data_IF_591667067517
#
_entry.id   IF_591667067517
#
_cell.length_a   1.000
_cell.length_b   1.000
_cell.length_c   1.000
_cell.angle_alpha   90.00
_cell.angle_beta   90.00
_cell.angle_gamma   90.00
#
_symmetry.space_group_name_H-M   'P 1'
#
loop_
_entity.id
_entity.type
_entity.pdbx_description
1 polymer ?
#
# COMPACT_ATOMS: atom_id res chain seq x y z
N UNK A 1 20.41 -16.50 38.60
CA UNK A 1 19.30 -16.03 39.05
C UNK A 1 19.26 -15.80 40.28
N UNK A 2 19.71 -14.61 40.85
CA UNK A 2 19.61 -14.52 42.23
C UNK A 2 17.66 -13.74 42.24
N UNK A 3 17.09 -14.53 43.22
CA UNK A 3 15.98 -13.97 43.73
C UNK A 3 15.99 -12.62 44.05
N UNK A 4 16.47 -11.65 43.39
CA UNK A 4 15.64 -9.99 43.92
C UNK A 4 14.92 -10.37 45.53
N UNK A 5 15.69 -10.29 46.27
CA UNK A 5 14.60 -9.72 47.73
C UNK A 5 13.91 -8.58 47.69
N UNK A 6 12.98 -9.18 47.89
CA UNK A 6 11.49 -8.17 47.58
C UNK A 6 11.62 -7.01 48.96
N UNK A 7 11.64 -5.84 48.07
CA UNK A 7 12.18 -4.46 49.34
C UNK A 7 11.12 -4.18 50.18
N UNK A 8 11.55 -4.53 51.20
CA UNK A 8 10.35 -3.57 52.75
C UNK A 8 10.35 -2.18 51.93
N UNK A 9 8.98 -2.04 52.36
CA UNK A 9 8.47 -0.80 51.61
C UNK A 9 7.98 -0.03 53.46
N UNK A 10 7.69 -0.36 53.79
CA UNK A 10 7.00 -0.12 55.29
C UNK A 10 7.53 1.14 55.60
N UNK A 11 9.10 1.79 55.29
CA UNK A 11 9.52 3.05 56.05
C UNK A 11 8.56 3.68 55.45
N UNK A 12 9.09 3.79 53.72
CA UNK A 12 7.86 4.53 52.51
C UNK A 12 6.24 4.80 52.51
N UNK A 13 5.99 3.72 53.18
CA UNK A 13 4.18 3.74 53.62
C UNK A 13 4.13 4.66 54.42
N UNK A 14 4.79 4.42 55.63
CA UNK A 14 4.78 5.03 56.63
C UNK A 14 4.92 6.77 56.56
N UNK A 15 6.00 6.77 55.62
CA UNK A 15 6.46 8.34 55.29
C UNK A 15 5.52 9.35 54.32
N UNK A 16 4.53 8.29 53.54
CA UNK A 16 3.73 8.80 52.84
C UNK A 16 2.56 8.95 53.22
N UNK A 17 1.76 8.35 54.43
CA UNK A 17 0.93 8.42 55.46
C UNK A 17 1.08 10.10 56.11
N UNK A 18 2.32 9.81 56.79
CA UNK A 18 2.57 10.60 57.28
C UNK A 18 2.72 12.25 57.21
N UNK A 19 3.41 12.44 56.18
CA UNK A 19 3.99 13.83 55.36
C UNK A 19 4.29 13.39 54.10
N UNK A 20 3.80 13.71 53.17
CA UNK A 20 4.25 13.31 51.51
C UNK A 20 5.07 14.83 50.80
N UNK A 21 5.20 15.66 52.20
CA UNK A 21 5.94 16.72 51.81
C UNK A 21 7.53 16.88 52.13
N UNK A 22 7.68 15.74 52.89
CA UNK A 22 8.86 14.84 53.47
C UNK A 22 9.91 13.89 52.52
N UNK A 23 9.50 14.04 50.85
CA UNK A 23 9.83 13.17 50.10
C UNK A 23 11.22 13.53 49.40
N UNK A 24 12.08 13.35 49.06
CA UNK A 24 12.87 13.68 48.35
C UNK A 24 12.75 13.11 46.85
N UNK A 25 13.56 13.21 46.10
CA UNK A 25 13.67 12.79 44.65
C UNK A 25 13.86 11.82 44.26
N UNK A 26 15.02 11.30 45.24
CA UNK A 26 15.25 9.85 44.53
C UNK A 26 14.70 8.86 45.41
N UNK A 27 13.86 9.31 46.71
CA UNK A 27 12.82 8.60 47.45
C UNK A 27 11.75 8.67 46.86
N UNK A 28 11.09 9.17 46.31
CA UNK A 28 9.92 9.14 45.52
C UNK A 28 10.05 7.99 44.06
N UNK A 29 11.38 8.60 43.63
CA UNK A 29 11.60 7.69 42.38
C UNK A 29 11.75 5.89 42.97
N UNK A 30 12.34 5.96 44.05
CA UNK A 30 12.50 4.39 44.31
C UNK A 30 11.49 3.95 44.89
N UNK A 31 10.49 4.63 45.73
CA UNK A 31 8.88 4.05 45.93
C UNK A 31 7.92 3.79 44.84
N UNK A 32 8.22 4.56 43.97
CA UNK A 32 6.76 4.41 43.08
C UNK A 32 7.92 2.70 42.32
N UNK A 33 8.92 2.87 41.68
CA UNK A 33 9.56 1.70 41.33
C UNK A 33 9.50 0.80 41.76
N UNK A 34 9.88 0.88 43.26
CA UNK A 34 9.43 -0.60 44.00
C UNK A 34 8.19 -1.33 44.08
N UNK A 35 7.06 -0.20 43.47
CA UNK A 35 5.98 -0.96 44.40
C UNK A 35 5.38 -1.48 42.88
N UNK A 36 5.63 -0.53 41.85
CA UNK A 36 5.64 -1.35 39.95
C UNK A 36 6.47 -2.50 39.75
N UNK A 37 7.58 -2.88 40.42
CA UNK A 37 8.62 -4.10 40.54
C UNK A 37 8.04 -5.07 41.07
N UNK A 38 7.23 -4.62 42.45
CA UNK A 38 6.68 -6.13 42.87
C UNK A 38 5.20 -6.44 42.61
N UNK A 39 4.20 -5.68 41.63
CA UNK A 39 3.30 -6.19 41.28
C UNK A 39 2.31 -5.66 41.85
N UNK A 40 2.55 -4.07 42.79
CA UNK A 40 1.46 -3.19 43.29
C UNK A 40 1.38 -2.39 42.13
N UNK A 41 1.13 -2.36 40.65
CA UNK A 41 0.30 -1.16 39.85
C UNK A 41 -0.16 -0.13 40.45
N UNK A 42 -1.32 -0.68 41.32
CA UNK A 42 -2.55 0.21 42.23
C UNK A 42 -2.01 0.71 43.03
N UNK A 43 -1.22 0.79 43.82
CA UNK A 43 -0.66 1.29 44.99
C UNK A 43 0.30 2.57 43.57
N UNK A 44 1.27 1.88 43.06
CA UNK A 44 2.27 2.68 42.53
C UNK A 44 1.80 3.18 41.80
N UNK A 45 0.49 3.66 40.98
CA UNK A 45 -0.34 4.68 40.07
C UNK A 45 -0.63 5.70 41.59
N UNK A 46 -1.22 5.28 42.72
CA UNK A 46 -1.70 6.19 43.76
C UNK A 46 -0.66 6.77 44.29
N UNK A 47 0.11 6.41 44.46
CA UNK A 47 1.34 7.28 45.27
C UNK A 47 2.19 7.82 44.18
N UNK A 48 2.27 7.63 42.43
CA UNK A 48 2.43 8.86 41.28
C UNK A 48 1.54 9.69 41.46
N UNK A 49 0.40 9.35 41.29
CA UNK A 49 -0.60 10.61 40.90
C UNK A 49 -0.71 11.64 42.32
N UNK A 50 -0.43 11.34 43.48
CA UNK A 50 -0.37 11.71 44.76
C UNK A 50 0.47 12.91 44.49
N UNK A 51 2.10 12.57 44.39
CA UNK A 51 3.21 13.21 43.93
C UNK A 51 2.85 14.16 43.01
N UNK A 52 2.04 13.89 41.58
CA UNK A 52 1.64 14.64 40.87
C UNK A 52 0.86 16.04 41.31
N UNK A 53 0.37 15.79 42.03
CA UNK A 53 -0.46 16.94 42.58
C UNK A 53 -0.28 17.64 43.89
N UNK A 54 0.80 16.92 44.82
CA UNK A 54 1.12 17.43 45.83
C UNK A 54 2.19 17.82 46.45
N UNK A 55 3.40 17.32 44.91
CA UNK A 55 4.64 17.42 45.06
C UNK A 55 5.09 17.51 43.40
N UNK A 56 4.51 18.41 42.81
CA UNK A 56 4.98 19.02 41.24
C UNK A 56 6.58 19.31 41.16
N UNK A 57 7.12 19.69 42.13
CA UNK A 57 8.46 19.66 41.83
C UNK A 57 9.36 18.75 41.98
N UNK A 58 8.89 17.49 42.03
CA UNK A 58 9.93 15.94 42.21
C UNK A 58 8.96 15.64 40.70
N UNK A 59 10.07 14.90 40.40
CA UNK A 59 10.50 14.64 38.77
C UNK A 59 10.84 13.14 38.35
N UNK A 60 11.57 12.87 39.02
CA UNK A 60 12.49 11.29 39.08
C UNK A 60 11.68 10.62 38.68
N UNK A 61 10.50 10.30 39.39
CA UNK A 61 9.22 9.37 39.84
C UNK A 61 7.84 8.83 38.57
N UNK A 62 8.23 10.27 37.94
CA UNK A 62 7.27 10.30 36.76
C UNK A 62 7.14 9.50 35.40
N UNK A 63 8.13 8.73 34.69
CA UNK A 63 8.31 7.68 34.42
C UNK A 63 8.53 6.09 34.85
N UNK A 64 8.58 6.42 36.08
CA UNK A 64 7.96 4.90 36.98
C UNK A 64 6.41 4.80 37.09
N UNK A 65 5.69 6.09 37.35
CA UNK A 65 4.86 6.35 37.62
C UNK A 65 3.82 5.66 36.11
N UNK A 66 4.20 6.50 34.94
CA UNK A 66 3.75 6.47 33.26
C UNK A 66 3.75 4.74 33.09
N UNK A 67 4.98 4.46 33.55
CA UNK A 67 5.03 2.62 33.20
C UNK A 67 4.09 1.87 33.96
N UNK A 68 4.05 2.65 35.60
CA UNK A 68 2.98 1.38 36.23
C UNK A 68 1.21 1.88 35.47
N UNK A 69 0.97 2.79 34.91
CA UNK A 69 -0.09 3.07 34.22
C UNK A 69 -0.21 1.77 33.30
N UNK A 70 1.07 2.20 32.18
CA UNK A 70 1.44 1.36 30.63
C UNK A 70 1.27 -0.19 30.88
N UNK A 71 1.76 -0.72 31.90
CA UNK A 71 1.71 -2.10 32.54
C UNK A 71 0.21 -2.66 32.69
N UNK A 72 -0.49 -1.51 34.00
CA UNK A 72 -1.75 -2.25 34.16
C UNK A 72 -2.82 -2.38 32.84
N UNK A 73 -2.83 -0.62 32.02
CA UNK A 73 -3.53 -0.22 31.39
C UNK A 73 -3.77 -0.97 29.73
N UNK A 74 -2.17 -0.78 29.35
CA UNK A 74 -1.70 -0.52 27.82
C UNK A 74 -1.39 -1.62 27.39
N UNK A 75 -0.13 -2.41 27.92
CA UNK A 75 0.88 -2.92 28.13
C UNK A 75 -0.50 -4.39 27.28
N UNK A 76 0.13 -5.21 26.09
CA UNK A 76 -0.42 -6.22 25.83
C UNK A 76 -2.17 -5.73 25.11
N UNK A 77 -2.47 -4.47 25.02
CA UNK A 77 -3.99 -4.76 24.70
C UNK A 77 -5.00 -5.30 23.25
N UNK A 78 -4.01 -5.13 22.34
CA UNK A 78 -4.53 -6.64 21.11
C UNK A 78 -4.73 -7.28 21.81
N UNK A 79 -4.21 -8.29 23.00
CA UNK A 79 -4.78 -9.33 23.76
C UNK A 79 -5.55 -9.48 24.31
N UNK A 80 -6.45 -8.36 24.83
CA UNK A 80 -7.50 -8.31 26.05
C UNK A 80 -8.50 -8.50 25.01
N UNK A 81 -9.66 -8.81 25.45
CA UNK A 81 -11.20 -9.70 24.87
C UNK A 81 -11.85 -7.96 25.27
N UNK A 82 -12.14 -7.59 26.78
CA UNK A 82 -12.98 -6.36 26.82
C UNK A 82 -12.36 -5.27 26.86
N UNK A 83 -11.53 -4.59 26.36
CA UNK A 83 -11.03 -3.21 25.71
C UNK A 83 -11.65 -2.14 26.40
N UNK A 84 -11.90 -1.36 27.05
CA UNK A 84 -12.62 -0.11 27.10
C UNK A 84 -11.70 1.18 26.66
N UNK A 85 -12.37 1.42 25.24
CA UNK A 85 -11.16 2.15 24.19
C UNK A 85 -11.24 3.62 24.95
N UNK A 86 -12.16 4.19 25.49
CA UNK A 86 -12.09 5.54 26.03
C UNK A 86 -11.51 5.87 27.26
N UNK A 87 -11.15 4.52 28.23
CA UNK A 87 -10.58 4.58 29.34
C UNK A 87 -8.98 4.46 29.17
N UNK A 88 -8.70 3.91 27.80
CA UNK A 88 -7.50 3.41 27.83
C UNK A 88 -6.94 4.80 26.78
N UNK A 89 -7.97 5.39 25.79
CA UNK A 89 -7.38 6.72 24.82
C UNK A 89 -7.00 7.43 26.32
N UNK A 90 -7.84 7.75 27.39
CA UNK A 90 -7.58 8.56 28.30
C UNK A 90 -6.20 8.27 29.71
N UNK A 91 -6.22 7.30 29.83
CA UNK A 91 -4.99 6.70 30.56
C UNK A 91 -3.63 7.14 29.22
N UNK A 92 -3.61 6.51 28.25
CA UNK A 92 -2.65 6.63 27.07
C UNK A 92 -1.96 8.50 26.88
N UNK A 93 -3.41 9.58 26.95
CA UNK A 93 -3.31 10.56 27.35
C UNK A 93 -2.27 11.16 28.25
N UNK A 94 -2.67 10.61 29.59
CA UNK A 94 -2.23 10.86 30.77
C UNK A 94 -0.86 10.90 30.72
N UNK A 95 -0.16 9.53 30.07
CA UNK A 95 1.74 9.27 30.57
C UNK A 95 1.84 10.30 29.43
N UNK A 96 1.40 10.81 27.98
CA UNK A 96 1.77 11.54 27.16
C UNK A 96 2.07 13.09 27.59
N UNK A 97 0.68 13.01 28.33
CA UNK A 97 1.36 14.52 29.38
C UNK A 97 2.18 14.57 30.23
N UNK A 98 2.33 13.87 30.62
CA UNK A 98 3.56 13.74 31.93
C UNK A 98 4.87 13.52 31.86
N UNK A 99 4.82 12.00 30.77
CA UNK A 99 6.16 11.68 30.45
C UNK A 99 6.30 12.24 29.04
N UNK A 100 7.90 12.39 28.58
CA UNK A 100 8.41 12.45 27.78
C UNK A 100 8.81 11.60 26.67
N UNK A 101 9.28 12.21 25.62
CA UNK A 101 10.08 10.85 24.28
C UNK A 101 11.67 10.72 24.78
N UNK A 102 11.89 9.92 25.16
CA UNK A 102 13.14 9.64 25.64
C UNK A 102 13.87 8.66 26.08
N UNK A 103 15.15 8.05 26.48
CA UNK A 103 15.57 6.48 27.28
C UNK A 103 15.02 6.02 28.59
N UNK A 104 13.93 4.74 28.02
CA UNK A 104 13.87 4.43 29.27
C UNK A 104 12.57 5.38 29.68
N UNK A 105 11.44 6.07 28.81
CA UNK A 105 10.58 6.56 29.22
C UNK A 105 8.92 5.23 28.53
N UNK A 106 8.08 5.43 28.98
CA UNK A 106 6.72 4.54 28.63
C UNK A 106 6.08 5.59 27.54
N UNK A 107 6.76 6.56 27.22
CA UNK A 107 5.81 7.44 25.67
C UNK A 107 6.31 7.07 24.84
N UNK A 108 7.06 6.48 24.41
CA UNK A 108 7.29 5.56 23.01
C UNK A 108 6.66 4.48 22.81
N UNK A 109 6.38 3.84 24.40
CA UNK A 109 5.94 2.59 24.37
C UNK A 109 4.32 2.58 24.23
N UNK A 110 4.12 3.47 24.85
CA UNK A 110 2.64 3.87 25.00
C UNK A 110 1.97 4.32 23.52
N UNK A 111 2.62 5.11 23.02
CA UNK A 111 2.46 5.29 21.53
C UNK A 111 2.55 3.85 20.39
N UNK A 112 3.41 3.16 20.39
CA UNK A 112 3.72 1.92 19.74
C UNK A 112 2.14 0.54 20.43
N UNK A 113 2.09 0.42 21.83
CA UNK A 113 1.14 -0.40 21.97
C UNK A 113 -0.37 0.25 21.09
N UNK A 114 -0.58 1.31 21.46
CA UNK A 114 -2.13 2.31 20.93
C UNK A 114 -1.92 1.70 19.03
N UNK A 115 -0.63 1.92 18.28
CA UNK A 115 -0.64 1.89 17.09
C UNK A 115 -0.83 0.41 16.41
N UNK A 116 0.16 -0.67 17.60
CA UNK A 116 -0.50 -2.24 17.32
C UNK A 116 -1.75 -2.59 17.46
N UNK A 117 -2.52 -1.78 18.52
CA UNK A 117 -3.66 -2.48 18.91
C UNK A 117 -4.64 -2.01 17.74
N UNK A 118 -4.55 -0.65 17.14
CA UNK A 118 -5.13 -0.13 15.83
C UNK A 118 -4.93 -0.58 14.75
N UNK A 119 -3.60 -1.47 14.49
CA UNK A 119 -3.32 -2.70 13.20
C UNK A 119 -3.67 -3.97 13.64
N UNK A 120 -4.14 -4.34 14.73
CA UNK A 120 -4.88 -5.64 15.03
C UNK A 120 -6.82 -5.54 14.91
N UNK A 121 -7.32 -4.45 14.57
CA UNK A 121 -8.57 -4.36 13.77
C UNK A 121 -8.70 -4.78 12.88
N UNK A 122 -10.34 -4.99 12.53
CA UNK A 122 -10.89 -5.75 11.20
C UNK A 122 -12.11 -5.08 11.20
N UNK A 123 -11.88 -3.68 9.90
CA UNK A 123 -11.06 -3.04 9.29
C UNK A 123 -10.05 -2.36 10.11
N UNK A 124 -8.83 -2.05 9.33
CA UNK A 124 -7.32 -1.81 10.38
C UNK A 124 -7.81 -0.18 10.98
N UNK A 125 -7.62 0.36 12.07
CA UNK A 125 -7.84 1.57 12.36
C UNK A 125 -6.67 2.94 11.89
N UNK A 126 -6.65 3.47 10.58
CA UNK A 126 -5.44 4.03 10.36
C UNK A 126 -5.51 5.33 10.85
N UNK A 127 -6.76 6.00 10.99
CA UNK A 127 -6.89 7.38 11.77
C UNK A 127 -6.23 7.25 13.48
N UNK A 128 -6.62 6.21 13.71
CA UNK A 128 -5.64 6.22 15.03
C UNK A 128 -3.94 5.82 14.49
N UNK A 129 -4.03 5.02 13.99
CA UNK A 129 -2.34 4.70 13.41
C UNK A 129 -1.57 6.47 13.28
N UNK A 130 -2.31 6.69 12.43
CA UNK A 130 -1.72 8.37 12.02
C UNK A 130 -1.79 9.51 13.03
N UNK A 131 -2.57 9.11 14.14
CA UNK A 131 -2.68 10.10 15.69
C UNK A 131 -1.84 9.62 16.20
N UNK A 132 -1.66 8.36 16.67
CA UNK A 132 -0.21 8.38 17.52
C UNK A 132 1.51 8.22 17.26
N UNK A 133 1.19 7.76 15.44
CA UNK A 133 2.17 8.37 14.85
C UNK A 133 3.26 10.17 15.39
N UNK A 134 2.05 10.93 14.79
CA UNK A 134 2.43 12.29 14.89
C UNK A 134 2.56 12.70 16.73
N UNK A 135 2.39 11.97 17.64
CA UNK A 135 2.77 12.09 18.58
C UNK A 135 4.39 11.98 18.72
N UNK A 136 4.82 11.09 18.22
CA UNK A 136 6.54 10.70 18.03
C UNK A 136 7.17 11.88 17.50
N UNK A 137 8.41 12.20 18.00
CA UNK A 137 9.26 12.72 17.57
C UNK A 137 10.35 12.01 17.00
N UNK A 138 10.36 11.69 15.28
CA UNK A 138 11.18 11.20 14.69
C UNK A 138 12.38 11.18 14.46
N UNK A 139 13.40 12.50 15.34
CA UNK A 139 14.56 12.60 15.51
C UNK A 139 15.15 11.91 16.80
N UNK A 140 14.47 11.33 17.21
CA UNK A 140 14.41 10.49 18.88
C UNK A 140 14.22 8.85 18.55
N UNK A 141 14.04 8.66 17.17
CA UNK A 141 13.91 7.36 16.80
C UNK A 141 14.82 6.34 16.43
N UNK A 142 15.51 5.24 16.91
CA UNK A 142 16.79 4.61 16.75
C UNK A 142 16.44 4.45 15.49
N UNK A 143 17.27 4.60 14.97
CA UNK A 143 17.87 3.92 13.16
C UNK A 143 18.05 3.23 13.01
N UNK A 144 18.93 2.44 13.87
CA UNK A 144 19.67 0.86 14.10
C UNK A 144 18.84 -0.10 13.86
N UNK A 145 18.53 -1.40 12.64
CA UNK A 145 17.98 -1.99 12.38
C UNK A 145 18.12 -3.00 13.64
N UNK A 146 16.62 -3.64 14.20
CA UNK A 146 16.68 -4.26 14.52
C UNK A 146 16.93 -6.13 14.81
N UNK A 147 17.82 -6.59 16.17
CA UNK A 147 18.59 -7.90 15.77
C UNK A 147 18.05 -8.51 17.05
N UNK A 148 17.49 -9.61 16.51
CA UNK A 148 17.17 -10.81 17.65
C UNK A 148 17.95 -12.18 17.43
N UNK A 149 18.52 -12.45 18.25
CA UNK A 149 19.75 -13.46 18.07
C UNK A 149 18.76 -15.10 17.36
N UNK A 150 19.34 -15.67 16.59
CA UNK A 150 18.52 -16.54 15.75
C UNK A 150 17.01 -16.01 14.52
N UNK A 151 17.43 -14.97 14.31
CA UNK A 151 16.39 -14.44 13.74
C UNK A 151 16.64 -13.68 12.54
N UNK A 152 16.05 -13.06 11.48
CA UNK A 152 16.71 -12.08 10.26
C UNK A 152 16.40 -10.80 10.98
N UNK A 153 17.52 -9.78 10.71
CA UNK A 153 17.28 -8.59 11.05
C UNK A 153 16.05 -7.97 10.14
N UNK A 154 15.70 -6.98 10.89
CA UNK A 154 13.95 -6.23 10.81
C UNK A 154 14.57 -4.90 10.77
N UNK A 155 13.61 -4.09 10.76
CA UNK A 155 13.12 -2.65 10.58
C UNK A 155 13.94 -1.83 11.67
N UNK A 156 14.37 -0.83 11.56
CA UNK A 156 14.32 0.28 12.37
C UNK A 156 12.98 0.54 13.16
N UNK A 157 12.95 1.07 14.56
CA UNK A 157 12.35 2.38 14.68
C UNK A 157 12.05 3.29 13.83
N UNK A 158 12.99 4.12 13.37
CA UNK A 158 12.56 5.12 12.07
C UNK A 158 12.47 4.64 11.40
N UNK A 159 12.81 3.45 10.78
CA UNK A 159 12.29 2.97 9.28
C UNK A 159 10.58 2.58 9.51
N UNK A 160 10.16 1.82 10.93
CA UNK A 160 8.96 1.62 10.86
C UNK A 160 7.70 2.85 10.62
N UNK A 161 8.17 4.16 11.53
CA UNK A 161 7.86 4.87 11.55
C UNK A 161 7.46 5.59 10.05
N UNK A 162 8.51 5.92 8.90
CA UNK A 162 8.43 6.81 7.92
C UNK A 162 7.58 5.58 7.22
N UNK A 163 7.44 3.87 7.36
CA UNK A 163 6.46 3.01 6.72
C UNK A 163 4.86 2.96 7.07
N UNK A 164 4.65 3.45 8.20
CA UNK A 164 3.24 3.73 8.69
C UNK A 164 3.11 4.80 8.36
N UNK A 165 3.29 6.01 8.27
CA UNK A 165 3.01 6.89 8.21
C UNK A 165 2.58 7.63 6.75
N UNK A 166 3.78 7.22 6.00
CA UNK A 166 3.15 6.86 4.48
C UNK A 166 1.62 6.34 4.46
N UNK A 167 1.67 5.06 4.65
CA UNK A 167 0.67 4.33 4.50
C UNK A 167 -0.39 4.47 4.60
N UNK A 168 -0.28 5.13 6.96
CA UNK A 168 -1.47 5.62 7.09
C UNK A 168 -2.35 6.69 6.37
N UNK A 169 -1.25 7.84 6.10
CA UNK A 169 -1.89 9.02 5.35
C UNK A 169 -2.16 8.45 3.70
N UNK A 170 -2.20 7.43 3.71
CA UNK A 170 -3.00 7.25 2.08
C UNK A 170 -4.30 6.68 2.40
N UNK A 171 -4.11 6.27 3.66
CA UNK A 171 -5.55 5.38 3.81
C UNK A 171 -6.63 6.09 4.25
N UNK A 172 -5.96 7.20 5.01
CA UNK A 172 -6.89 8.29 5.48
C UNK A 172 -7.39 9.50 4.24
N UNK A 173 -6.71 9.10 3.27
CA UNK A 173 -6.76 9.95 1.84
C UNK A 173 -6.50 11.46 2.55
N UNK A 174 -4.91 11.19 3.45
CA UNK A 174 -4.28 13.00 3.48
C UNK A 174 -2.99 12.41 2.14
N UNK A 175 -3.57 12.38 0.83
CA UNK A 175 -2.53 12.02 -0.25
C UNK A 175 -1.42 13.44 -0.06
N UNK A 176 -1.44 14.69 0.16
CA UNK A 176 -0.39 15.38 0.72
C UNK A 176 0.44 15.02 1.54
N UNK A 177 0.43 14.49 3.01
CA UNK A 177 1.27 14.00 3.73
C UNK A 177 1.58 13.00 3.06
N UNK A 178 1.50 11.88 2.79
CA UNK A 178 1.72 10.96 1.96
C UNK A 178 2.92 11.34 1.14
N UNK A 179 2.76 12.29 0.21
CA UNK A 179 3.77 12.22 -0.73
C UNK A 179 5.16 12.98 -0.39
N UNK A 180 4.64 14.11 0.62
CA UNK A 180 5.97 14.82 1.66
C UNK A 180 6.37 13.65 2.21
N UNK A 181 6.08 13.08 3.19
CA UNK A 181 6.72 11.71 3.96
C UNK A 181 6.96 11.09 3.20
N UNK A 182 6.79 10.57 1.48
CA UNK A 182 7.22 9.68 1.04
C UNK A 182 8.28 10.23 0.35
N UNK A 183 9.04 11.78 0.26
CA UNK A 183 9.71 12.17 -0.51
C UNK A 183 10.82 12.26 0.54
N UNK A 184 10.83 12.47 1.83
CA UNK A 184 11.63 12.79 3.16
C UNK A 184 11.83 10.94 3.17
N UNK A 185 10.98 10.31 3.23
CA UNK A 185 11.71 8.72 3.11
C UNK A 185 12.66 8.49 2.31
N UNK A 186 12.51 8.64 1.12
CA UNK A 186 13.25 8.57 -0.54
C UNK A 186 14.83 8.99 -0.10
N UNK A 187 14.78 10.48 0.60
CA UNK A 187 15.85 11.29 0.91
C UNK A 187 16.83 10.55 2.31
N UNK A 188 16.05 9.71 2.38
CA UNK A 188 17.23 9.26 3.96
C UNK A 188 18.30 7.47 3.48
N UNK A 189 19.26 7.84 4.03
CA UNK A 189 20.02 7.22 3.90
C UNK A 189 20.05 6.20 4.83
N UNK A 190 19.28 5.05 4.71
CA UNK A 190 19.05 3.89 5.81
C UNK A 190 18.68 2.79 5.03
N UNK A 191 19.39 1.75 5.61
CA UNK A 191 18.64 0.38 5.38
C UNK A 191 17.50 -0.22 5.43
N UNK A 192 16.70 -0.30 4.10
CA UNK A 192 15.60 -0.15 4.04
C UNK A 192 15.77 -2.01 3.90
N UNK A 193 14.24 -2.47 5.33
CA UNK A 193 14.00 -3.86 5.25
C UNK A 193 12.68 -4.20 4.74
N UNK A 194 12.82 -5.60 4.20
CA UNK A 194 10.57 -5.55 3.86
C UNK A 194 10.26 -5.45 2.46
N UNK A 195 11.20 -4.45 1.39
CA UNK A 195 10.54 -3.84 0.99
C UNK A 195 9.92 -2.61 1.06
N UNK A 196 10.23 -2.29 2.05
CA UNK A 196 9.81 -0.96 2.54
C UNK A 196 9.74 0.48 1.60
N UNK A 197 10.89 0.62 1.33
CA UNK A 197 10.98 1.48 0.44
C UNK A 197 10.52 1.30 -1.04
N UNK A 198 9.99 0.34 -1.31
CA UNK A 198 8.97 -0.04 -2.50
C UNK A 198 7.69 0.38 -2.41
N UNK A 199 7.14 0.21 -0.82
CA UNK A 199 5.80 -0.09 -0.78
C UNK A 199 5.69 1.82 -0.24
N UNK A 200 6.47 2.28 0.19
CA UNK A 200 6.53 4.04 0.28
C UNK A 200 6.33 4.60 -1.27
N UNK A 201 7.29 3.86 -2.22
CA UNK A 201 6.86 4.43 -3.09
C UNK A 201 5.40 4.00 -4.24
N UNK A 202 5.14 3.16 -4.07
CA UNK A 202 3.89 2.70 -4.35
C UNK A 202 3.02 3.61 -3.77
N UNK A 203 2.46 3.96 -2.53
CA UNK A 203 1.85 4.39 -1.98
C UNK A 203 1.72 6.47 -2.19
N UNK A 204 3.22 6.78 -2.45
CA UNK A 204 3.42 7.87 -3.07
C UNK A 204 2.72 8.10 -4.62
N UNK A 205 3.11 6.96 -5.41
CA UNK A 205 1.97 7.32 -6.73
C UNK A 205 0.54 7.52 -6.76
N UNK A 206 0.14 6.31 -5.49
CA UNK A 206 -0.97 6.45 -5.25
C UNK A 206 -1.84 7.51 -5.37
N UNK A 207 -1.12 8.20 -4.50
CA UNK A 207 -1.13 9.93 -3.86
C UNK A 207 -1.04 10.62 -4.64
N UNK A 208 -0.28 10.90 -5.38
CA UNK A 208 -0.06 11.43 -6.92
C UNK A 208 -0.93 11.22 -7.92
N UNK A 209 -1.67 10.06 -7.88
CA UNK A 209 -2.60 10.00 -8.68
C UNK A 209 -4.05 10.53 -8.32
N UNK A 210 -4.11 10.46 -7.23
CA UNK A 210 -5.02 11.03 -6.60
C UNK A 210 -5.31 12.32 -6.49
N UNK A 211 -4.03 13.02 -6.78
CA UNK A 211 -3.78 14.51 -6.59
C UNK A 211 -3.45 14.87 -7.96
N UNK A 212 -3.89 14.14 -9.12
CA UNK A 212 -3.25 14.50 -10.61
C UNK A 212 -2.61 14.66 -10.86
N UNK A 213 -1.28 14.74 -10.36
CA UNK A 213 0.09 14.61 -10.29
C UNK A 213 0.31 13.30 -11.48
N UNK A 214 -0.22 13.46 -12.72
CA UNK A 214 -0.38 12.43 -13.49
C UNK A 214 1.01 11.47 -13.69
N UNK A 215 2.20 12.98 -14.34
CA UNK A 215 3.27 12.67 -14.79
C UNK A 215 4.32 11.97 -14.04
N UNK A 216 4.09 12.56 -13.09
CA UNK A 216 5.52 12.04 -11.54
C UNK A 216 4.71 10.21 -11.15
N UNK A 217 3.49 10.19 -11.31
CA UNK A 217 2.45 9.02 -11.11
C UNK A 217 3.62 8.08 -12.31
N UNK A 218 2.82 8.16 -13.45
CA UNK A 218 3.17 7.48 -14.39
C UNK A 218 4.71 6.70 -14.81
N UNK A 219 5.37 7.87 -14.21
CA UNK A 219 7.13 7.47 -14.20
C UNK A 219 7.57 6.73 -13.00
N UNK A 220 7.22 6.79 -12.10
CA UNK A 220 7.39 6.39 -10.88
C UNK A 220 6.39 4.27 -11.22
N UNK A 221 5.32 4.64 -11.26
CA UNK A 221 4.87 3.24 -11.35
C UNK A 221 5.10 2.06 -12.75
N UNK A 222 5.73 3.29 -13.83
CA UNK A 222 6.96 2.73 -15.07
C UNK A 222 7.93 2.12 -14.39
N UNK A 223 8.73 2.52 -13.52
CA UNK A 223 9.80 2.69 -12.89
C UNK A 223 10.22 1.06 -12.37
N UNK A 224 8.72 1.09 -11.57
CA UNK A 224 8.30 0.04 -10.52
C UNK A 224 7.94 -1.50 -11.34
N UNK A 225 7.53 -1.35 -12.14
CA UNK A 225 6.82 -2.41 -12.87
C UNK A 225 7.82 -4.00 -12.98
N UNK A 226 8.65 -4.05 -13.08
CA UNK A 226 9.74 -5.40 -12.61
C UNK A 226 9.93 -5.80 -11.50
N UNK A 227 9.48 -4.82 -10.30
CA UNK A 227 9.99 -5.00 -8.92
C UNK A 227 9.18 -5.91 -8.19
N UNK A 228 7.70 -5.81 -8.69
CA UNK A 228 6.76 -6.55 -8.06
C UNK A 228 5.49 -6.06 -9.09
N UNK A 229 4.95 -6.87 -9.38
CA UNK A 229 3.50 -6.55 -9.60
C UNK A 229 2.35 -6.39 -9.07
N UNK A 230 1.58 -4.96 -9.05
CA UNK A 230 0.43 -4.36 -8.35
C UNK A 230 -0.68 -4.99 -9.24
N UNK A 231 -1.11 -5.68 -8.20
CA UNK A 231 -2.50 -6.47 -9.10
C UNK A 231 -3.17 -5.54 -10.23
N UNK A 232 -3.54 -4.16 -9.27
CA UNK A 232 -3.40 -3.11 -10.29
C UNK A 232 -2.68 -2.20 -11.30
N UNK A 233 -1.60 -2.80 -11.44
CA UNK A 233 -0.60 -2.32 -12.49
C UNK A 233 -1.21 -1.46 -13.64
N UNK A 234 -1.40 -2.29 -14.51
CA UNK A 234 -2.13 -1.60 -15.66
C UNK A 234 -3.60 -1.02 -15.37
N UNK A 235 -4.36 -1.09 -14.62
CA UNK A 235 -5.66 0.04 -14.43
C UNK A 235 -4.99 1.04 -13.79
N UNK A 236 -4.27 0.97 -13.25
CA UNK A 236 -3.14 2.59 -12.24
C UNK A 236 -2.84 3.27 -13.43
N UNK A 237 -2.25 2.14 -15.00
CA UNK A 237 -1.81 3.14 -15.81
C UNK A 237 -2.89 3.80 -16.56
N UNK A 238 -3.84 2.96 -16.69
CA UNK A 238 -5.69 3.37 -17.43
C UNK A 238 -5.90 4.60 -16.73
N UNK A 239 -6.11 4.64 -15.42
CA UNK A 239 -6.28 5.90 -14.53
C UNK A 239 -5.46 6.98 -14.64
N UNK A 240 -4.35 6.88 -15.00
CA UNK A 240 -3.21 8.07 -15.36
C UNK A 240 -3.38 8.34 -16.54
N UNK A 241 -3.68 7.90 -17.42
CA UNK A 241 -4.05 8.56 -18.85
C UNK A 241 -4.95 9.04 -18.87
N UNK A 242 -6.35 8.39 -18.62
CA UNK A 242 -7.69 8.23 -18.09
C UNK A 242 -7.53 9.84 -17.94
N UNK A 243 -7.29 10.04 -16.93
CA UNK A 243 -7.57 11.22 -15.81
C UNK A 243 -6.63 12.29 -16.62
N UNK A 244 -6.16 12.06 -17.66
CA UNK A 244 -5.99 13.37 -18.68
C UNK A 244 -6.30 13.38 -20.13
N UNK A 245 -7.32 12.56 -19.78
CA UNK A 245 -8.04 12.93 -21.10
C UNK A 245 -7.52 12.19 -22.55
N UNK A 246 -6.84 11.19 -22.10
CA UNK A 246 -5.95 10.75 -22.80
C UNK A 246 -6.79 9.35 -23.34
N UNK A 247 -7.53 8.82 -23.90
CA UNK A 247 -8.45 7.95 -23.57
C UNK A 247 -7.74 6.56 -24.60
N UNK A 248 -7.40 7.09 -25.87
CA UNK A 248 -7.09 5.94 -27.06
C UNK A 248 -5.47 5.01 -25.99
N UNK A 249 -5.05 6.06 -25.35
CA UNK A 249 -3.58 5.69 -24.40
C UNK A 249 -3.56 5.23 -23.13
N UNK A 250 -4.94 5.54 -22.71
CA UNK A 250 -5.62 4.85 -21.52
C UNK A 250 -5.80 3.40 -21.89
N UNK A 251 -6.78 3.40 -23.51
CA UNK A 251 -6.99 2.07 -23.73
C UNK A 251 -6.11 0.80 -23.98
N UNK A 252 -4.84 1.16 -24.20
CA UNK A 252 -3.56 0.32 -24.59
C UNK A 252 -3.47 -0.57 -23.17
N UNK A 253 -3.42 0.19 -22.14
CA UNK A 253 -3.41 -0.53 -20.28
C UNK A 253 -4.74 -1.25 -20.50
N UNK A 254 -5.86 -0.67 -20.54
CA UNK A 254 -6.94 -1.57 -20.19
C UNK A 254 -7.01 -2.57 -20.59
N UNK A 255 -6.78 -3.14 -22.25
CA UNK A 255 -6.94 -3.61 -23.15
C UNK A 255 -6.27 -5.01 -22.96
N UNK A 256 -4.67 -4.08 -22.86
CA UNK A 256 -4.03 -5.17 -22.24
C UNK A 256 -3.95 -6.09 -21.12
N UNK A 257 -4.38 -5.59 -19.76
CA UNK A 257 -5.34 -5.92 -18.98
C UNK A 257 -6.54 -6.87 -18.81
N UNK A 258 -7.19 -6.53 -19.97
CA UNK A 258 -8.40 -7.50 -20.28
C UNK A 258 -7.94 -8.77 -20.68
N UNK A 259 -6.93 -8.68 -21.80
CA UNK A 259 -6.06 -9.91 -22.27
C UNK A 259 -4.92 -10.77 -21.41
N UNK A 260 -4.48 -10.37 -20.89
CA UNK A 260 -3.99 -10.93 -19.68
C UNK A 260 -4.49 -11.53 -18.38
N UNK A 261 -5.74 -11.11 -18.42
CA UNK A 261 -6.55 -11.60 -16.72
C UNK A 261 -7.10 -12.12 -17.81
N UNK A 262 -7.90 -12.24 -18.95
CA UNK A 262 -8.64 -13.33 -19.33
C UNK A 262 -10.02 -13.50 -19.09
N UNK A 263 -11.13 -13.86 -19.15
CA UNK A 263 -12.24 -14.39 -18.29
C UNK A 263 -11.95 -14.89 -16.96
N UNK A 264 -12.67 -13.53 -15.35
CA UNK A 264 -12.83 -14.12 -14.54
C UNK A 264 -13.80 -13.37 -13.93
N UNK A 265 -14.61 -13.57 -13.33
CA UNK A 265 -16.39 -13.65 -12.88
C UNK A 265 -15.72 -12.21 -12.17
N UNK A 266 -15.05 -12.45 -10.97
CA UNK A 266 -14.47 -11.36 -10.33
C UNK A 266 -14.11 -10.18 -10.29
N UNK A 267 -13.49 -10.15 -12.48
CA UNK A 267 -13.02 -8.72 -12.58
C UNK A 267 -13.97 -7.54 -12.87
N UNK A 268 -15.53 -7.74 -12.04
CA UNK A 268 -16.03 -6.77 -13.05
C UNK A 268 -15.79 -5.49 -12.74
N UNK A 269 -14.81 -4.97 -11.73
CA UNK A 269 -14.25 -3.53 -12.14
C UNK A 269 -13.63 -3.17 -13.45
N UNK A 270 -12.84 -4.17 -14.27
CA UNK A 270 -12.02 -4.20 -15.67
C UNK A 270 -13.14 -4.24 -16.66
N UNK A 271 -13.94 -4.44 -16.43
CA UNK A 271 -15.21 -4.97 -17.29
C UNK A 271 -16.46 -3.75 -17.74
N UNK A 272 -16.31 -2.69 -16.36
CA UNK A 272 -17.15 -1.86 -16.35
C UNK A 272 -16.14 -0.66 -16.63
N UNK A 273 -14.87 -0.73 -16.82
CA UNK A 273 -13.60 0.23 -17.34
C UNK A 273 -13.96 -0.08 -19.27
N UNK A 274 -14.45 -1.12 -19.56
CA UNK A 274 -14.18 -1.29 -21.09
C UNK A 274 -15.59 -1.00 -21.40
N UNK A 275 -16.60 -1.14 -20.83
CA UNK A 275 -17.69 -0.41 -21.28
C UNK A 275 -17.64 0.81 -21.13
N UNK A 276 -17.05 1.66 -20.11
CA UNK A 276 -16.88 2.68 -20.85
C UNK A 276 -15.98 3.43 -22.06
N UNK A 277 -15.08 2.79 -22.09
CA UNK A 277 -14.32 2.96 -23.45
C UNK A 277 -15.07 2.86 -24.32
N UNK A 278 -15.91 1.76 -24.40
CA UNK A 278 -16.99 1.26 -25.61
C UNK A 278 -17.96 2.10 -25.64
N UNK A 279 -18.84 2.89 -24.80
CA UNK A 279 -19.14 4.03 -24.73
C UNK A 279 -18.73 5.14 -25.40
N UNK A 280 -17.28 6.06 -25.38
CA UNK A 280 -17.03 7.01 -25.57
C UNK A 280 -16.40 6.51 -26.88
N UNK A 281 -15.84 4.99 -27.75
CA UNK A 281 -15.43 5.45 -28.25
C UNK A 281 -16.96 4.77 -29.68
N UNK A 282 -17.94 4.98 -28.98
CA UNK A 282 -19.45 4.75 -30.20
C UNK A 282 -19.32 3.20 -30.58
N UNK A 283 -19.13 2.48 -30.08
CA UNK A 283 -19.02 0.89 -30.24
C UNK A 283 -20.48 0.24 -29.61
N UNK A 284 -21.81 0.68 -29.96
CA UNK A 284 -23.17 0.09 -29.60
C UNK A 284 -23.01 -1.15 -29.65
N UNK A 285 -22.30 -2.37 -30.51
CA UNK A 285 -22.30 -3.55 -30.18
C UNK A 285 -21.43 -3.96 -28.97
N UNK A 286 -20.41 -3.67 -28.69
CA UNK A 286 -19.64 -4.16 -27.29
C UNK A 286 -20.21 -3.47 -26.39
N UNK A 287 -20.96 -2.29 -26.35
CA UNK A 287 -21.43 -1.76 -25.16
C UNK A 287 -22.89 -2.52 -25.20
N UNK A 288 -23.93 -3.12 -25.67
CA UNK A 288 -24.59 -4.03 -25.55
C UNK A 288 -23.94 -5.29 -24.85
N UNK A 289 -23.09 -6.37 -25.42
CA UNK A 289 -22.64 -7.18 -25.12
C UNK A 289 -21.85 -6.86 -23.10
N UNK A 290 -21.47 -5.93 -23.44
CA UNK A 290 -20.60 -5.50 -21.91
C UNK A 290 -21.50 -5.29 -20.71
N UNK A 291 -22.58 -4.78 -21.14
CA UNK A 291 -24.23 -4.52 -20.70
C UNK A 291 -24.44 -5.64 -19.85
N UNK A 292 -24.76 -6.55 -21.39
CA UNK A 292 -25.35 -8.33 -20.72
C UNK A 292 -24.25 -9.05 -19.73
N UNK A 293 -22.86 -8.82 -20.34
CA UNK A 293 -21.88 -9.18 -19.61
C UNK A 293 -22.05 -9.37 -17.67
N UNK A 294 -22.09 -7.74 -17.43
CA UNK A 294 -22.51 -7.36 -16.07
C UNK A 294 -23.40 -8.02 -15.34
N UNK A 295 -24.73 -7.58 -16.43
CA UNK A 295 -25.79 -8.18 -15.59
C UNK A 295 -25.90 -9.84 -15.61
N UNK A 296 -25.31 -10.45 -16.68
CA UNK A 296 -25.18 -11.75 -16.33
C UNK A 296 -24.22 -12.32 -14.96
N UNK A 297 -23.54 -11.59 -14.65
CA UNK A 297 -22.37 -11.75 -13.61
C UNK A 297 -22.82 -11.15 -12.35
N UNK A 298 -23.88 -10.67 -12.43
CA UNK A 298 -24.32 -10.01 -11.66
C UNK A 298 -25.87 -11.18 -11.07
N UNK A 299 -26.41 -11.68 -11.48
CA UNK A 299 -27.63 -12.59 -11.61
C UNK A 299 -26.71 -13.93 -11.32
N UNK A 300 -25.55 -14.55 -11.80
CA UNK A 300 -24.98 -15.93 -11.19
C UNK A 300 -24.68 -15.77 -9.78
N UNK A 301 -24.28 -14.03 -9.50
CA UNK A 301 -23.68 -13.68 -7.89
C UNK A 301 -24.67 -13.69 -7.03
N UNK A 302 -26.16 -14.59 -7.48
CA UNK A 302 -27.40 -14.15 -6.89
C UNK A 302 -28.33 -13.01 -6.65
N UNK A 303 -27.87 -11.35 -7.44
CA UNK A 303 -28.11 -10.27 -7.18
C UNK A 303 -29.53 -10.24 -8.30
N UNK A 304 -30.33 -9.38 -8.16
CA UNK A 304 -31.13 -9.06 -9.22
C UNK A 304 -30.74 -8.07 -10.27
N UNK A 305 -30.93 -8.69 -11.61
CA UNK A 305 -30.44 -8.51 -12.67
C UNK A 305 -31.72 -8.69 -13.88
N UNK A 306 -31.31 -7.72 -14.62
CA UNK A 306 -32.20 -8.09 -16.11
C UNK A 306 -31.21 -7.88 -16.95
N UNK A 307 -31.24 -9.48 -17.86
CA UNK A 307 -30.46 -9.77 -18.95
C UNK A 307 -31.22 -9.84 -20.19
N UNK A 308 -31.06 -8.83 -21.66
CA UNK A 308 -31.63 -9.02 -22.76
C UNK A 308 -31.96 -10.17 -23.15
N UNK A 309 -32.98 -10.42 -23.76
CA UNK A 309 -33.46 -11.82 -24.26
C UNK A 309 -32.66 -12.15 -24.97
N UNK A 310 -31.89 -11.71 -25.96
CA UNK A 310 -30.87 -12.12 -26.94
C UNK A 310 -29.79 -13.11 -26.23
N UNK A 311 -29.57 -12.56 -24.86
CA UNK A 311 -28.64 -13.25 -24.27
C UNK A 311 -28.87 -13.77 -22.91
N UNK A 312 -30.31 -14.05 -22.54
CA UNK A 312 -30.92 -14.77 -21.23
C UNK A 312 -30.55 -16.36 -21.42
N UNK A 313 -30.64 -16.97 -22.34
CA UNK A 313 -29.53 -18.24 -22.12
C UNK A 313 -27.98 -18.11 -22.31
N UNK A 314 -27.45 -17.67 -22.17
CA UNK A 314 -26.08 -17.46 -22.21
C UNK A 314 -25.92 -17.49 -21.04
N UNK A 315 -24.54 -18.26 -20.94
CA UNK A 315 -23.98 -18.04 -19.20
C UNK A 315 -22.27 -16.25 -19.71
N UNK A 316 -22.13 -16.32 -18.58
CA UNK A 316 -21.11 -14.85 -18.81
C UNK A 316 -19.57 -15.27 -19.33
N UNK A 317 -19.31 -16.40 -19.38
CA UNK A 317 -18.11 -16.68 -20.38
C UNK A 317 -18.59 -16.80 -21.58
N UNK A 318 -19.69 -17.38 -22.15
CA UNK A 318 -20.17 -17.17 -23.46
C UNK A 318 -20.73 -15.82 -23.94
N UNK A 319 -20.79 -14.91 -23.22
CA UNK A 319 -21.19 -13.48 -23.27
C UNK A 319 -19.74 -12.97 -23.53
N UNK A 320 -18.91 -13.44 -22.28
CA UNK A 320 -16.99 -12.88 -22.90
C UNK A 320 -16.66 -13.07 -23.84
N UNK A 321 -16.81 -14.34 -24.26
CA UNK A 321 -16.37 -14.92 -25.70
C UNK A 321 -16.44 -13.85 -27.10
N UNK A 322 -17.96 -13.66 -26.75
CA UNK A 322 -18.37 -12.60 -28.06
C UNK A 322 -18.08 -11.52 -27.54
N UNK A 323 -17.65 -10.61 -26.56
CA UNK A 323 -17.49 -9.67 -25.96
C UNK A 323 -16.39 -9.41 -26.82
N UNK A 324 -15.34 -10.66 -26.21
CA UNK A 324 -13.54 -10.03 -26.63
C UNK A 324 -13.31 -10.35 -27.89
N UNK A 325 -14.47 -10.87 -28.50
CA UNK A 325 -14.35 -10.92 -30.07
C UNK A 325 -14.76 -9.69 -30.82
N UNK A 326 -15.62 -9.18 -30.34
CA UNK A 326 -15.93 -7.82 -30.97
C UNK A 326 -15.26 -6.87 -30.91
N UNK A 327 -14.32 -6.76 -29.65
CA UNK A 327 -13.39 -6.03 -29.33
C UNK A 327 -12.39 -5.95 -29.91
N UNK A 328 -11.68 -7.22 -30.44
CA UNK A 328 -10.71 -7.61 -31.28
C UNK A 328 -10.82 -7.38 -32.68
N UNK A 329 -11.89 -7.47 -33.01
CA UNK A 329 -12.30 -7.20 -34.29
C UNK A 329 -11.99 -5.94 -34.97
N UNK A 330 -12.07 -4.69 -33.87
CA UNK A 330 -12.37 -3.23 -33.69
C UNK A 330 -11.87 -2.45 -32.92
N UNK A 331 -10.04 -3.13 -32.96
CA UNK A 331 -9.08 -2.65 -31.97
C UNK A 331 -8.62 -1.04 -32.22
N UNK A 332 -8.90 -0.42 -33.67
CA UNK A 332 -8.66 0.68 -33.98
C UNK A 332 -9.76 2.00 -33.42
N UNK A 333 -10.85 1.03 -33.01
CA UNK A 333 -12.13 2.15 -32.44
C UNK A 333 -11.40 3.02 -30.90
N UNK A 334 -10.35 1.95 -30.45
CA UNK A 334 -9.86 1.61 -28.67
C UNK A 334 -8.32 2.51 -28.90
N UNK A 335 -7.63 2.18 -29.66
CA UNK A 335 -6.11 2.38 -29.72
C UNK A 335 -5.35 3.05 -30.86
N UNK A 336 -4.54 3.48 -31.22
CA UNK A 336 -3.98 3.61 -32.12
C UNK A 336 -3.03 1.83 -32.39
N UNK A 337 -3.27 2.09 -34.09
CA UNK A 337 -2.71 0.80 -34.59
C UNK A 337 -1.61 1.03 -35.38
N UNK A 338 -0.58 0.06 -35.53
CA UNK A 338 0.89 0.36 -36.41
C UNK A 338 0.99 -1.37 -37.16
N UNK A 339 1.92 -0.96 -37.97
CA UNK A 339 2.24 -1.84 -38.95
C UNK A 339 3.12 -1.87 -38.90
N UNK A 340 4.19 -3.51 -38.69
CA UNK A 340 5.65 -3.81 -39.05
C UNK A 340 6.12 -4.63 -39.61
N UNK A 341 6.70 -5.46 -39.38
CA UNK A 341 7.54 -6.39 -39.74
C UNK A 341 8.48 -7.42 -38.77
N UNK A 342 7.94 -8.29 -38.60
CA UNK A 342 9.38 -9.34 -37.08
C UNK A 342 10.54 -9.47 -38.01
N UNK A 343 11.49 -9.10 -37.45
CA UNK A 343 12.55 -9.03 -38.09
C UNK A 343 13.50 -9.79 -37.48
N UNK A 344 12.89 -10.04 -36.24
CA UNK A 344 14.36 -11.04 -35.23
C UNK A 344 12.84 -11.82 -34.21
N UNK A 345 13.24 -12.36 -33.46
CA UNK A 345 12.29 -13.64 -32.62
C UNK A 345 13.62 -15.25 -32.52
N UNK A 346 13.39 -14.89 -30.59
CA UNK A 346 14.38 -15.47 -29.88
C UNK A 346 13.29 -16.55 -29.39
N UNK A 347 13.27 -17.87 -29.74
CA UNK A 347 12.22 -18.86 -29.38
C UNK A 347 12.51 -19.43 -28.23
N UNK A 348 13.66 -19.73 -27.37
CA UNK A 348 14.31 -20.00 -26.39
C UNK A 348 13.77 -19.06 -25.13
N UNK A 349 13.47 -17.47 -25.41
CA UNK A 349 13.60 -16.20 -24.53
C UNK A 349 11.65 -16.19 -24.87
N UNK A 350 11.29 -16.24 -25.82
CA UNK A 350 9.91 -15.90 -26.34
C UNK A 350 9.87 -14.57 -25.78
N UNK A 351 10.78 -13.67 -27.20
CA UNK A 351 11.44 -12.69 -27.33
C UNK A 351 11.41 -12.17 -28.76
N UNK A 352 10.81 -10.83 -29.12
CA UNK A 352 11.67 -10.52 -30.29
C UNK A 352 11.59 -8.84 -30.84
N UNK A 353 11.52 -8.36 -32.07
CA UNK A 353 11.59 -7.54 -32.29
C UNK A 353 10.73 -6.88 -33.80
N UNK A 354 10.24 -5.97 -33.76
CA UNK A 354 9.37 -5.47 -35.06
C UNK A 354 10.05 -4.07 -35.87
N UNK A 355 10.15 -4.27 -36.99
CA UNK A 355 10.67 -3.13 -37.93
C UNK A 355 9.75 -2.12 -38.26
N UNK A 356 9.99 -1.22 -37.86
CA UNK A 356 8.50 -0.08 -38.27
C UNK A 356 9.59 0.86 -39.32
N UNK A 357 9.13 1.23 -40.44
CA UNK A 357 9.63 2.47 -41.61
C UNK A 357 10.39 3.31 -40.79
N UNK A 358 11.53 3.37 -40.66
CA UNK A 358 12.41 4.64 -40.69
C UNK A 358 12.42 4.82 -39.28
N UNK A 359 11.89 3.73 -38.10
CA UNK A 359 12.41 3.79 -37.20
C UNK A 359 13.14 2.85 -36.49
N UNK A 360 13.33 3.14 -35.06
CA UNK A 360 14.07 1.88 -34.29
C UNK A 360 12.99 0.59 -33.89
N UNK A 361 13.63 -0.52 -34.26
CA UNK A 361 12.80 -1.55 -34.00
C UNK A 361 12.24 -1.70 -32.70
N UNK A 362 11.20 -2.11 -32.21
CA UNK A 362 10.07 -2.18 -31.45
C UNK A 362 10.08 -3.77 -30.87
N UNK A 363 10.23 -3.64 -28.86
CA UNK A 363 10.76 -5.01 -28.43
C UNK A 363 9.12 -5.88 -28.55
N UNK A 364 9.03 -6.96 -28.34
CA UNK A 364 7.59 -7.55 -27.70
C UNK A 364 8.54 -8.89 -27.29
N UNK A 365 7.17 -9.50 -26.40
CA UNK A 365 7.48 -11.03 -26.01
C UNK A 365 6.24 -11.96 -27.14
N UNK A 366 6.20 -13.34 -27.17
CA UNK A 366 5.09 -13.94 -27.56
C UNK A 366 4.07 -13.60 -26.92
N UNK A 367 3.91 -13.17 -25.03
CA UNK A 367 3.14 -13.37 -24.36
C UNK A 367 2.40 -11.76 -24.69
N UNK A 368 2.55 -10.90 -25.78
CA UNK A 368 2.06 -9.92 -26.18
C UNK A 368 0.97 -9.75 -27.41
N UNK A 369 0.70 -10.96 -27.90
CA UNK A 369 -0.06 -11.38 -29.15
C UNK A 369 -1.27 -11.74 -28.50
N UNK A 370 -2.54 -11.39 -29.35
CA UNK A 370 -3.85 -11.32 -28.61
C UNK A 370 -4.20 -12.81 -28.67
N UNK A 371 -3.60 -13.58 -29.70
CA UNK A 371 -3.80 -15.08 -29.89
C UNK A 371 -2.94 -15.69 -29.78
N UNK A 372 -2.71 -17.25 -29.45
CA UNK A 372 -1.68 -17.85 -29.42
C UNK A 372 -0.90 -18.19 -30.63
N UNK A 373 -0.54 -16.67 -31.76
CA UNK A 373 -0.23 -17.26 -32.74
C UNK A 373 1.24 -17.59 -32.89
N UNK A 374 1.94 -18.41 -33.72
CA UNK A 374 3.09 -18.75 -33.61
C UNK A 374 3.83 -17.62 -34.34
N UNK A 375 4.60 -16.81 -34.19
CA UNK A 375 5.45 -15.89 -34.34
C UNK A 375 6.66 -16.31 -35.51
N UNK A 376 6.23 -15.51 -36.58
CA UNK A 376 7.40 -15.68 -37.84
C UNK A 376 8.15 -14.87 -38.11
N UNK A 377 9.60 -15.59 -38.34
CA UNK A 377 10.45 -14.31 -39.22
C UNK A 377 10.12 -13.71 -40.38
N UNK A 378 9.78 -12.16 -40.62
CA UNK A 378 9.43 -11.34 -41.44
C UNK A 378 7.73 -11.25 -41.89
N UNK A 379 6.90 -11.81 -41.03
CA UNK A 379 5.71 -11.69 -40.93
C UNK A 379 5.85 -10.16 -40.21
N UNK A 380 4.41 -9.81 -41.45
CA UNK A 380 3.62 -8.28 -41.07
C UNK A 380 2.62 -8.41 -39.73
N UNK A 381 2.43 -7.59 -38.98
CA UNK A 381 1.98 -7.32 -37.84
C UNK A 381 1.42 -6.52 -37.74
N UNK A 382 0.28 -6.00 -37.13
CA UNK A 382 -0.12 -4.75 -36.75
C UNK A 382 -0.27 -5.34 -34.75
N UNK A 383 -0.17 -3.70 -34.55
CA UNK A 383 0.60 -3.65 -33.12
C UNK A 383 -0.03 -2.01 -32.65
N UNK A 384 0.22 -2.08 -31.45
CA UNK A 384 -0.06 -0.88 -30.14
C UNK A 384 1.40 -1.09 -29.66
N UNK A 385 1.76 -0.03 -29.45
CA UNK A 385 2.96 0.78 -28.75
C UNK A 385 2.25 1.00 -27.23
N UNK A 386 3.10 0.38 -26.28
CA UNK A 386 2.58 0.86 -24.95
C UNK A 386 4.24 1.05 -24.12
N UNK A 387 3.97 2.23 -23.44
CA UNK A 387 5.02 2.96 -22.86
C UNK A 387 5.50 1.56 -21.53
N UNK A 388 6.50 1.21 -21.67
CA UNK A 388 7.25 0.14 -20.95
C UNK A 388 8.63 1.24 -20.06
N UNK A 389 9.07 0.49 -19.28
CA UNK A 389 11.01 0.87 -18.59
C UNK A 389 11.95 0.03 -18.40
N UNK A 390 12.70 0.43 -19.76
CA UNK A 390 14.18 0.00 -19.87
C UNK A 390 14.97 -0.33 -18.52
N UNK A 391 15.33 -1.20 -17.87
CA UNK A 391 16.12 -1.09 -16.66
C UNK A 391 17.56 -0.98 -17.19
N UNK A 392 18.02 -1.70 -17.87
CA UNK A 392 19.35 -1.45 -18.22
C UNK A 392 19.40 -0.28 -19.02
N UNK A 393 18.99 0.75 -19.39
CA UNK A 393 18.86 1.95 -19.94
C UNK A 393 18.42 3.34 -19.34
N UNK A 394 17.61 2.93 -18.01
CA UNK A 394 17.37 3.96 -16.84
C UNK A 394 16.40 4.72 -17.37
N UNK A 395 15.82 4.35 -18.67
CA UNK A 395 14.57 5.23 -19.38
C UNK A 395 13.51 4.71 -19.74
N UNK A 396 12.54 5.36 -19.76
CA UNK A 396 11.39 5.45 -20.34
C UNK A 396 11.44 4.74 -21.94
N UNK A 397 10.71 3.55 -22.28
CA UNK A 397 10.78 3.30 -23.54
C UNK A 397 9.79 2.80 -24.09
N UNK A 398 9.11 1.89 -25.46
CA UNK A 398 7.84 1.15 -25.55
C UNK A 398 8.48 0.08 -26.17
N UNK A 399 6.82 -1.30 -25.88
CA UNK A 399 7.10 -2.32 -26.15
C UNK A 399 5.51 -2.90 -26.98
N UNK A 400 5.44 -3.32 -28.14
CA UNK A 400 4.77 -3.93 -29.20
C UNK A 400 3.64 -4.71 -28.22
N UNK A 401 2.20 -4.51 -28.00
CA UNK A 401 1.25 -5.25 -27.80
C UNK A 401 0.07 -5.18 -28.40
N UNK A 402 -0.87 -6.08 -28.08
CA UNK A 402 -2.06 -6.32 -28.80
C UNK A 402 -1.95 -6.95 -29.57
N UNK A 403 -0.75 -7.63 -30.42
CA UNK A 403 -0.18 -8.18 -31.59
C UNK A 403 -1.13 -9.03 -32.48
N UNK A 404 -1.27 -9.00 -33.80
CA UNK A 404 -1.74 -9.92 -34.96
C UNK A 404 -1.28 -9.75 -35.91
N UNK A 405 -1.24 -11.34 -36.26
CA UNK A 405 -1.22 -10.49 -38.18
C UNK A 405 -1.36 -9.92 -38.85
N UNK A 406 -0.80 -9.02 -39.50
CA UNK A 406 -1.78 -7.83 -40.70
C UNK A 406 -2.85 -8.87 -42.26
N UNK A 407 -3.52 -8.49 -42.15
CA UNK A 407 -4.44 -8.84 -43.42
C UNK A 407 -4.42 -7.67 -44.32
N UNK A 408 -3.23 -6.61 -44.40
CA UNK A 408 -3.13 -6.02 -45.81
C UNK A 408 -2.21 -6.67 -46.82
N UNK A 409 -2.43 -7.14 -47.64
CA UNK A 409 -1.42 -7.68 -49.12
C UNK A 409 -0.92 -6.32 -49.17
N UNK A 410 1.03 -6.72 -49.09
CA UNK A 410 2.01 -6.23 -49.90
C UNK A 410 1.72 -4.22 -50.19
N UNK A 411 2.25 -3.66 -49.25
CA UNK A 411 2.85 -2.54 -49.08
C UNK A 411 4.15 -2.82 -49.85
N UNK A 412 4.58 -2.63 -50.18
CA UNK A 412 6.06 -2.86 -51.24
C UNK A 412 7.17 -1.27 -50.17
N UNK A 413 7.72 -2.20 -48.99
CA UNK A 413 8.64 -2.01 -47.92
C UNK A 413 10.03 -1.44 -48.80
N UNK A 414 10.22 -0.60 -50.28
CA UNK A 414 11.56 -0.39 -51.02
C UNK A 414 12.66 -0.56 -50.03
N UNK A 415 13.74 -1.89 -50.23
CA UNK A 415 14.90 -1.58 -49.94
C UNK A 415 15.63 -0.93 -50.37
#
# INVERSE_FOLDING_TARGET
MEKNEQKDLSVYKQKFEDDVASFREFEAMDYVKSLKNQGLEDEAIEVGKTFLEQRPDLTAYINQYGYALYNKYIKNLQDKEDVNAEMVAEIAKEILDVCKQERYSPYEATCNAMIKYALSKSPVDYEMVATYLDKLDPTLLSKEPFVQEGRKEGESKFERWYRLTVRSAYETKNYKKCVEMANQAMAMNIKWHYRNAYWIRIYRAKANLALGNYEECEHEYLTLQSQFFDSDYYRTLYQIQAGQEKYREANVYLLYDVYISGYDKNQKSLYNMLLNAAKIAGHDKAVSLLEALIAKLNQEAGKEATVEEAYANMDSGEIYDRMIDEVTRHLDLYVERKTGKVVHYNEEKELGSIAVGGQPSIFFRQADFIYDEEVRRYERVDFTEMKTYDRKKQTITSKAVLIMESEEEDFNFGY
#
